data_IF_322115615314
#
_entry.id   IF_322115615314
#
_cell.length_a   1.000
_cell.length_b   1.000
_cell.length_c   1.000
_cell.angle_alpha   90.00
_cell.angle_beta   90.00
_cell.angle_gamma   90.00
#
_symmetry.space_group_name_H-M   'P 1'
#
loop_
_entity.id
_entity.type
_entity.pdbx_description
1 polymer ?
#
# COMPACT_ATOMS: atom_id res chain seq x y z
N UNK A 1 37.64 18.55 -30.83
CA UNK A 1 37.88 18.84 -31.94
C UNK A 1 38.32 17.49 -32.30
N UNK A 2 38.55 17.30 -33.94
CA UNK A 2 38.44 15.84 -34.63
C UNK A 2 39.25 16.54 -35.72
N UNK A 3 39.43 15.27 -36.16
CA UNK A 3 40.10 15.37 -37.51
C UNK A 3 39.77 14.80 -38.69
N UNK A 4 39.93 15.79 -39.93
CA UNK A 4 39.28 15.08 -41.04
C UNK A 4 40.29 15.49 -42.15
N UNK A 5 40.57 14.20 -43.20
CA UNK A 5 41.40 14.84 -44.34
C UNK A 5 40.98 14.30 -45.65
N UNK A 6 41.32 14.91 -46.52
CA UNK A 6 40.45 15.26 -48.03
C UNK A 6 41.43 14.67 -49.03
N UNK A 7 41.42 14.04 -50.25
CA UNK A 7 41.98 13.88 -51.21
C UNK A 7 41.37 13.73 -52.40
N UNK A 8 41.30 14.78 -53.18
CA UNK A 8 40.97 14.73 -55.00
C UNK A 8 42.29 14.33 -55.87
N UNK A 9 41.45 13.09 -56.26
CA UNK A 9 42.46 12.16 -57.06
C UNK A 9 41.50 11.56 -58.24
N UNK A 10 41.88 11.22 -59.76
CA UNK A 10 41.03 10.31 -60.60
C UNK A 10 39.24 10.67 -60.14
N UNK A 11 39.62 12.16 -60.41
CA UNK A 11 38.10 12.53 -60.17
C UNK A 11 36.83 11.74 -59.47
N UNK A 12 37.60 11.67 -58.34
CA UNK A 12 37.02 11.13 -56.96
C UNK A 12 37.34 12.49 -55.90
N UNK A 13 36.52 12.60 -55.38
CA UNK A 13 36.75 13.25 -53.55
C UNK A 13 36.99 11.76 -52.55
N UNK A 14 37.76 11.79 -51.77
CA UNK A 14 38.21 10.60 -50.90
C UNK A 14 38.56 11.72 -49.20
N UNK A 15 37.51 11.45 -48.77
CA UNK A 15 37.13 11.93 -47.48
C UNK A 15 36.96 11.27 -46.33
N UNK A 16 37.94 11.24 -45.48
CA UNK A 16 38.10 10.65 -43.78
C UNK A 16 37.88 11.08 -42.58
N UNK A 17 37.24 11.08 -41.60
CA UNK A 17 37.45 11.27 -40.29
C UNK A 17 37.24 10.31 -39.51
N UNK A 18 37.87 10.59 -38.39
CA UNK A 18 38.25 10.02 -37.26
C UNK A 18 36.38 10.21 -36.23
N UNK A 19 36.66 9.19 -35.33
CA UNK A 19 34.67 8.62 -34.71
C UNK A 19 34.57 8.97 -32.92
N UNK A 20 35.98 9.52 -32.71
CA UNK A 20 36.23 9.39 -31.19
C UNK A 20 35.78 10.98 -30.65
N UNK A 21 34.69 11.09 -29.52
CA UNK A 21 34.68 12.25 -28.48
C UNK A 21 35.48 12.35 -27.61
N UNK A 22 35.51 13.91 -27.37
CA UNK A 22 36.52 14.05 -26.38
C UNK A 22 35.94 15.00 -25.42
N UNK A 23 36.13 15.19 -24.43
CA UNK A 23 36.14 16.37 -23.19
C UNK A 23 37.22 16.53 -22.78
N UNK A 24 37.54 17.86 -22.60
CA UNK A 24 38.33 18.71 -21.97
C UNK A 24 37.90 18.93 -19.95
N UNK A 25 38.80 18.32 -19.26
CA UNK A 25 38.23 18.68 -17.95
C UNK A 25 40.00 19.11 -17.02
N UNK A 26 39.73 20.47 -16.83
CA UNK A 26 41.06 20.84 -16.18
C UNK A 26 42.15 20.87 -17.16
N UNK A 27 41.94 21.73 -18.19
CA UNK A 27 43.28 21.30 -19.33
C UNK A 27 43.94 20.30 -19.84
N UNK A 28 42.72 19.20 -20.03
CA UNK A 28 43.47 17.56 -20.24
C UNK A 28 42.09 17.38 -20.90
N UNK A 29 42.27 16.65 -21.97
CA UNK A 29 41.60 15.70 -22.87
C UNK A 29 41.28 14.28 -22.48
N UNK A 30 40.11 13.71 -22.75
CA UNK A 30 39.77 12.55 -22.13
C UNK A 30 38.81 12.22 -23.35
N UNK A 31 39.35 11.31 -23.59
CA UNK A 31 38.11 10.08 -24.90
C UNK A 31 36.66 9.66 -23.89
N UNK A 32 35.51 10.21 -24.43
CA UNK A 32 34.14 9.75 -23.95
C UNK A 32 33.32 8.54 -25.01
N UNK A 33 33.68 8.51 -25.99
CA UNK A 33 33.08 7.41 -27.05
C UNK A 33 33.99 7.24 -27.95
N UNK A 34 33.96 6.17 -29.02
CA UNK A 34 34.82 6.06 -30.15
C UNK A 34 33.51 5.81 -31.36
N UNK A 35 32.28 5.85 -30.92
CA UNK A 35 31.30 5.59 -31.83
C UNK A 35 30.36 6.78 -32.52
N UNK A 36 30.76 7.61 -32.41
CA UNK A 36 30.73 9.19 -33.01
C UNK A 36 30.61 9.05 -34.77
N UNK A 37 29.64 9.33 -35.52
CA UNK A 37 29.94 9.46 -37.05
C UNK A 37 30.24 11.35 -37.12
N UNK A 38 31.43 11.61 -37.50
CA UNK A 38 31.56 13.26 -37.99
C UNK A 38 31.60 13.48 -39.13
N UNK A 39 31.39 12.34 -40.80
CA UNK A 39 31.17 12.62 -41.92
C UNK A 39 29.52 12.03 -42.03
N UNK A 40 28.87 12.74 -42.41
CA UNK A 40 27.50 12.83 -43.10
C UNK A 40 27.09 13.34 -44.33
N UNK A 41 26.70 12.23 -44.84
CA UNK A 41 26.11 12.22 -46.01
C UNK A 41 25.16 12.86 -46.41
N UNK A 42 24.79 13.99 -47.13
CA UNK A 42 23.40 14.68 -47.48
C UNK A 42 23.46 15.14 -48.57
N UNK A 43 22.19 13.99 -49.77
CA UNK A 43 22.21 13.79 -50.70
C UNK A 43 23.43 13.12 -51.26
N UNK A 44 24.42 13.64 -52.41
CA UNK A 44 25.38 13.50 -52.99
C UNK A 44 26.56 14.03 -52.52
N UNK A 45 25.99 15.29 -51.34
CA UNK A 45 27.65 15.56 -50.65
C UNK A 45 28.08 14.89 -49.38
N UNK A 46 29.36 15.07 -49.05
CA UNK A 46 29.74 14.87 -47.65
C UNK A 46 30.08 15.90 -46.92
N UNK A 47 29.47 16.11 -45.76
CA UNK A 47 29.66 17.10 -44.99
C UNK A 47 31.10 16.87 -43.73
N UNK A 48 31.82 17.47 -43.51
CA UNK A 48 32.20 17.31 -41.96
C UNK A 48 32.29 18.39 -41.30
N UNK A 49 32.32 18.18 -40.02
CA UNK A 49 32.14 19.15 -38.59
C UNK A 49 32.49 19.46 -37.56
N UNK A 50 33.18 19.99 -37.28
CA UNK A 50 34.34 20.46 -36.33
C UNK A 50 33.52 21.33 -35.20
N UNK A 51 33.78 21.06 -34.25
CA UNK A 51 33.45 22.09 -33.44
C UNK A 51 32.76 21.21 -31.58
N UNK A 52 31.80 22.53 -31.23
CA UNK A 52 31.38 21.63 -30.04
C UNK A 52 30.21 20.63 -30.58
N UNK A 53 30.14 19.29 -29.25
CA UNK A 53 29.03 18.08 -29.90
C UNK A 53 27.27 18.72 -30.51
N UNK A 54 27.29 19.60 -29.29
CA UNK A 54 25.88 20.19 -28.79
C UNK A 54 25.68 20.85 -30.29
N UNK A 55 26.04 22.20 -30.62
CA UNK A 55 25.90 22.55 -31.96
C UNK A 55 25.98 22.01 -33.29
N UNK A 56 26.66 20.82 -33.57
CA UNK A 56 26.59 19.63 -34.70
C UNK A 56 25.42 19.33 -34.51
N UNK A 57 24.98 18.76 -33.41
CA UNK A 57 23.54 17.88 -33.30
C UNK A 57 23.02 18.61 -33.52
N UNK A 58 22.55 19.76 -33.30
CA UNK A 58 21.71 20.60 -33.54
C UNK A 58 21.92 21.11 -34.82
N UNK A 59 22.67 21.47 -35.65
CA UNK A 59 23.18 21.39 -37.08
C UNK A 59 22.37 20.38 -38.08
N UNK A 60 22.62 19.24 -37.80
CA UNK A 60 22.12 18.51 -38.33
C UNK A 60 20.63 17.72 -38.30
N UNK A 61 19.76 18.76 -36.64
CA UNK A 61 18.56 18.43 -36.82
C UNK A 61 17.64 19.02 -38.10
N UNK A 62 18.83 20.61 -38.76
CA UNK A 62 18.31 21.45 -39.47
C UNK A 62 18.36 21.53 -41.00
N UNK A 63 19.54 20.15 -41.33
CA UNK A 63 19.72 20.11 -42.72
C UNK A 63 19.09 18.91 -43.18
N UNK A 64 18.89 19.07 -44.25
CA UNK A 64 18.10 18.09 -45.10
C UNK A 64 18.96 17.36 -46.55
N UNK A 65 19.05 16.77 -47.20
CA UNK A 65 19.49 16.29 -48.62
C UNK A 65 19.27 17.35 -49.25
N UNK A 66 18.67 18.48 -49.13
CA UNK A 66 18.61 19.41 -50.64
C UNK A 66 19.00 20.60 -50.27
N UNK A 67 19.41 20.47 -49.07
CA UNK A 67 19.91 21.99 -48.45
C UNK A 67 21.07 22.51 -49.12
N UNK A 68 20.42 23.96 -49.65
CA UNK A 68 21.86 24.54 -50.71
C UNK A 68 22.85 24.44 -49.79
N UNK A 69 24.19 25.63 -49.94
CA UNK A 69 25.07 26.43 -49.80
C UNK A 69 24.76 27.57 -48.12
N UNK A 70 23.97 28.17 -49.13
CA UNK A 70 23.05 29.11 -48.42
C UNK A 70 22.14 28.59 -47.28
N UNK A 71 21.16 27.25 -47.76
CA UNK A 71 20.69 27.13 -46.06
C UNK A 71 22.03 26.42 -45.12
N UNK A 72 23.11 25.83 -45.51
CA UNK A 72 23.46 25.25 -44.67
C UNK A 72 24.70 26.84 -43.62
N UNK A 73 24.64 27.71 -44.65
CA UNK A 73 25.32 29.01 -44.08
C UNK A 73 24.41 29.38 -43.01
N UNK A 74 22.96 29.72 -43.20
CA UNK A 74 22.02 29.98 -42.53
C UNK A 74 21.26 29.73 -40.93
N UNK A 75 21.52 28.04 -41.50
CA UNK A 75 22.00 27.06 -40.28
C UNK A 75 22.86 27.15 -38.68
N UNK A 76 23.87 27.40 -39.74
CA UNK A 76 25.26 27.97 -39.14
C UNK A 76 25.66 28.71 -38.51
N UNK A 77 24.60 29.68 -38.77
CA UNK A 77 24.82 31.13 -38.11
C UNK A 77 23.98 30.87 -36.84
N UNK A 78 22.71 30.55 -37.28
CA UNK A 78 21.53 30.38 -36.47
C UNK A 78 21.57 29.49 -34.90
N UNK A 79 22.04 28.17 -35.31
CA UNK A 79 23.02 27.16 -34.39
C UNK A 79 23.92 28.07 -33.58
N UNK A 80 24.76 28.36 -34.27
CA UNK A 80 26.27 28.85 -33.83
C UNK A 80 25.47 30.21 -32.67
N UNK A 81 24.86 31.35 -33.64
CA UNK A 81 24.48 32.26 -32.32
C UNK A 81 23.24 31.88 -31.20
N UNK A 82 22.83 31.06 -31.34
CA UNK A 82 21.88 30.83 -30.66
C UNK A 82 22.64 29.89 -29.27
N UNK A 83 23.94 28.89 -29.58
CA UNK A 83 24.26 28.62 -28.41
C UNK A 83 25.26 29.60 -27.63
N UNK A 84 25.80 30.21 -28.46
CA UNK A 84 26.82 31.47 -27.92
C UNK A 84 26.26 32.11 -27.09
N UNK A 85 25.04 32.58 -27.43
CA UNK A 85 24.02 33.39 -26.51
C UNK A 85 23.58 32.94 -25.21
N UNK A 86 23.09 31.35 -25.06
CA UNK A 86 22.75 30.77 -24.01
C UNK A 86 23.94 30.43 -22.62
N UNK A 87 24.94 30.15 -23.92
CA UNK A 87 26.13 29.63 -22.72
C UNK A 87 27.49 31.12 -22.82
N UNK A 88 27.42 32.11 -23.17
CA UNK A 88 27.90 33.21 -23.13
C UNK A 88 28.03 33.55 -21.85
N UNK A 89 27.64 33.17 -20.35
CA UNK A 89 27.52 33.60 -19.07
C UNK A 89 28.47 32.04 -18.03
N UNK A 90 28.78 31.33 -18.90
CA UNK A 90 29.31 29.80 -18.70
C UNK A 90 30.59 29.88 -18.28
N UNK A 91 31.18 29.78 -17.22
CA UNK A 91 32.39 29.39 -16.76
C UNK A 91 32.88 28.19 -17.77
N UNK A 92 33.68 28.40 -18.84
CA UNK A 92 34.47 27.32 -19.49
C UNK A 92 34.13 27.17 -21.21
N UNK A 93 32.98 28.17 -21.35
CA UNK A 93 33.08 28.55 -22.85
C UNK A 93 33.72 30.16 -23.09
N UNK A 94 33.68 31.10 -22.33
CA UNK A 94 34.15 32.34 -22.08
C UNK A 94 35.75 32.52 -22.09
N UNK A 95 36.45 31.76 -21.25
CA UNK A 95 37.97 31.36 -21.01
C UNK A 95 38.76 30.00 -21.57
N UNK A 96 37.94 29.56 -22.13
CA UNK A 96 38.47 28.78 -23.29
C UNK A 96 39.89 29.56 -24.00
N UNK A 97 40.72 28.83 -24.63
CA UNK A 97 41.89 29.99 -25.13
C UNK A 97 41.33 29.34 -26.42
N UNK A 98 40.08 28.96 -27.01
CA UNK A 98 39.94 28.81 -28.55
C UNK A 98 38.56 29.35 -28.67
N UNK A 99 38.40 29.84 -27.46
CA UNK A 99 36.48 30.03 -27.27
C UNK A 99 35.75 28.98 -28.06
N UNK A 100 34.26 29.31 -28.65
CA UNK A 100 33.23 28.72 -28.93
C UNK A 100 34.25 28.21 -30.76
N UNK A 101 34.45 26.89 -30.87
CA UNK A 101 34.81 26.54 -32.25
C UNK A 101 34.19 26.41 -32.99
N UNK A 102 33.53 26.33 -34.37
CA UNK A 102 32.77 25.64 -35.01
C UNK A 102 32.93 25.72 -36.73
N UNK A 103 33.07 24.79 -36.93
CA UNK A 103 33.22 24.74 -38.84
C UNK A 103 33.12 23.29 -39.48
N UNK A 104 32.19 24.13 -40.94
CA UNK A 104 31.46 23.18 -41.28
C UNK A 104 32.55 22.59 -43.38
N UNK A 105 32.80 21.55 -43.55
CA UNK A 105 33.48 21.46 -44.64
C UNK A 105 32.38 20.68 -45.65
N UNK A 106 32.19 20.89 -46.65
CA UNK A 106 31.63 20.10 -48.17
C UNK A 106 32.31 19.84 -49.09
N UNK A 107 32.45 18.56 -49.17
CA UNK A 107 32.79 17.99 -50.48
C UNK A 107 32.00 17.43 -51.35
N UNK A 108 31.78 17.83 -52.37
CA UNK A 108 30.67 17.96 -54.04
C UNK A 108 31.01 17.10 -55.03
N UNK A 109 30.95 16.03 -55.55
CA UNK A 109 30.87 16.72 -57.41
C UNK A 109 29.72 17.09 -57.98
N UNK A 110 29.36 18.25 -58.29
CA UNK A 110 28.57 18.30 -58.91
C UNK A 110 28.75 18.71 -60.41
N UNK A 111 28.04 17.57 -61.70
CA UNK A 111 27.86 17.92 -63.17
C UNK A 111 29.61 17.99 -63.37
N UNK A 112 30.04 17.00 -62.70
CA UNK A 112 31.73 16.82 -62.74
C UNK A 112 32.64 17.85 -62.58
N UNK A 113 32.26 18.52 -62.37
CA UNK A 113 33.24 19.75 -61.19
C UNK A 113 33.45 19.40 -59.79
N UNK A 114 34.75 19.40 -59.46
CA UNK A 114 34.68 18.93 -57.74
C UNK A 114 34.76 20.66 -57.25
N UNK A 115 33.77 20.51 -56.39
CA UNK A 115 33.75 21.35 -55.02
C UNK A 115 34.05 21.83 -53.52
N UNK A 116 35.51 22.04 -52.97
CA UNK A 116 35.51 21.86 -51.58
C UNK A 116 35.08 23.10 -51.34
N UNK A 117 34.01 23.69 -50.25
CA UNK A 117 33.52 24.73 -49.62
C UNK A 117 33.79 24.62 -47.78
N UNK A 118 34.39 25.51 -47.54
CA UNK A 118 34.66 25.91 -46.18
C UNK A 118 33.53 26.96 -45.77
N UNK A 119 33.03 26.70 -44.70
CA UNK A 119 32.19 27.53 -43.36
C UNK A 119 32.68 27.60 -42.29
N UNK A 120 33.59 28.50 -41.50
CA UNK A 120 33.91 28.61 -40.63
C UNK A 120 33.44 30.19 -39.32
N UNK A 121 33.20 29.73 -38.04
CA UNK A 121 32.69 30.87 -37.27
C UNK A 121 33.86 31.56 -37.54
N UNK A 122 34.90 31.69 -37.82
CA UNK A 122 35.90 33.28 -37.72
C UNK A 122 35.70 34.00 -38.49
N UNK A 123 34.86 33.72 -40.01
CA UNK A 123 34.68 34.06 -40.89
C UNK A 123 32.99 34.33 -41.43
N UNK A 124 32.44 34.22 -39.84
CA UNK A 124 31.22 34.79 -40.31
C UNK A 124 30.41 33.50 -40.61
N UNK A 125 30.99 32.72 -40.81
CA UNK A 125 30.21 31.45 -41.86
C UNK A 125 30.12 31.86 -43.35
N UNK A 126 31.00 32.81 -43.65
CA UNK A 126 30.94 32.89 -45.35
C UNK A 126 31.61 31.78 -46.47
N UNK A 127 30.76 31.69 -47.04
CA UNK A 127 31.08 30.43 -48.25
C UNK A 127 32.42 30.53 -48.53
N UNK A 128 33.05 30.12 -48.64
CA UNK A 128 34.94 29.86 -49.27
C UNK A 128 34.49 28.74 -50.31
N UNK A 129 34.30 29.02 -51.24
CA UNK A 129 34.12 27.89 -52.33
C UNK A 129 35.91 27.54 -53.05
N UNK A 130 36.32 26.57 -53.20
CA UNK A 130 37.56 26.15 -53.87
C UNK A 130 37.15 25.03 -55.13
N UNK A 131 37.66 25.28 -56.01
CA UNK A 131 37.98 24.33 -57.62
C UNK A 131 38.96 23.34 -56.68
N UNK A 132 39.39 22.29 -56.15
CA UNK A 132 40.48 21.36 -56.31
C UNK A 132 41.19 20.98 -57.46
N UNK A 133 42.61 20.74 -57.75
CA UNK A 133 42.98 20.52 -58.89
C UNK A 133 43.32 18.58 -58.33
N UNK A 134 43.83 17.92 -59.53
CA UNK A 134 44.48 16.98 -59.34
C UNK A 134 45.26 16.56 -57.94
N UNK A 135 45.69 15.20 -57.01
CA UNK A 135 46.02 15.32 -55.95
C UNK A 135 45.89 16.60 -55.12
N UNK A 136 45.09 17.43 -55.10
CA UNK A 136 44.99 18.25 -53.67
C UNK A 136 44.54 17.94 -52.97
N UNK A 137 45.02 17.76 -51.44
CA UNK A 137 45.20 17.60 -50.30
C UNK A 137 44.63 18.59 -49.10
N UNK A 138 43.41 18.23 -48.36
CA UNK A 138 43.05 19.08 -47.31
C UNK A 138 43.16 18.58 -46.02
N UNK A 139 43.57 18.88 -45.16
CA UNK A 139 43.53 18.85 -43.56
C UNK A 139 43.03 19.58 -42.96
N UNK A 140 42.12 19.25 -41.82
CA UNK A 140 41.51 20.51 -40.63
C UNK A 140 40.86 19.52 -39.48
N UNK A 141 40.97 20.59 -38.34
CA UNK A 141 41.22 20.89 -37.06
C UNK A 141 42.01 19.96 -36.79
N UNK A 142 41.83 18.91 -35.61
CA UNK A 142 42.92 18.42 -34.25
C UNK A 142 44.01 17.71 -35.10
N UNK A 143 45.26 18.28 -34.69
CA UNK A 143 46.43 17.44 -35.18
C UNK A 143 46.41 17.66 -36.67
N UNK A 144 45.96 18.54 -37.87
CA UNK A 144 45.93 18.67 -38.84
C UNK A 144 47.41 18.90 -39.64
N UNK A 145 48.20 20.07 -38.95
CA UNK A 145 49.32 20.32 -39.21
C UNK A 145 50.12 19.51 -39.00
N UNK A 146 49.88 18.01 -38.21
CA UNK A 146 51.32 17.14 -38.43
C UNK A 146 50.42 15.87 -39.10
N UNK A 147 49.16 16.07 -39.66
CA UNK A 147 48.67 14.92 -39.91
C UNK A 147 49.12 14.88 -42.13
N UNK A 148 48.56 16.55 -42.25
CA UNK A 148 48.55 16.33 -43.85
C UNK A 148 49.80 16.46 -44.70
N UNK A 149 50.96 16.83 -43.46
CA UNK A 149 52.32 16.07 -44.39
C UNK A 149 52.68 15.36 -44.35
N UNK A 150 52.70 14.47 -43.33
CA UNK A 150 52.58 12.93 -43.21
C UNK A 150 51.97 12.02 -44.23
N UNK A 151 50.58 12.51 -44.49
CA UNK A 151 49.63 11.94 -45.47
C UNK A 151 50.43 11.74 -46.95
N UNK A 152 50.76 13.46 -47.31
CA UNK A 152 51.34 13.44 -48.35
C UNK A 152 52.96 12.91 -48.62
N UNK A 153 53.43 12.89 -47.57
CA UNK A 153 54.79 12.10 -47.66
C UNK A 153 54.50 10.35 -48.04
N UNK A 154 53.79 9.80 -47.57
CA UNK A 154 52.75 8.45 -47.58
C UNK A 154 52.49 8.42 -49.15
N UNK A 155 51.64 9.44 -49.59
CA UNK A 155 51.15 9.52 -51.19
C UNK A 155 52.05 9.36 -52.15
N UNK A 156 53.23 10.23 -52.14
CA UNK A 156 54.21 10.26 -52.75
C UNK A 156 55.27 9.25 -52.41
N UNK A 157 55.32 8.47 -51.84
CA UNK A 157 55.79 7.04 -51.30
C UNK A 157 54.80 5.58 -52.20
N UNK A 158 54.05 6.21 -52.87
CA UNK A 158 52.78 5.19 -53.31
C UNK A 158 52.07 4.27 -52.62
N UNK A 159 52.10 4.85 -51.40
CA UNK A 159 51.35 3.84 -50.42
C UNK A 159 49.65 4.09 -51.31
N UNK A 160 49.53 3.09 -51.12
CA UNK A 160 47.78 3.39 -51.50
C UNK A 160 47.10 4.14 -50.87
N UNK A 161 46.01 5.03 -51.43
CA UNK A 161 45.78 5.90 -50.47
C UNK A 161 44.98 5.79 -48.95
N UNK A 162 43.77 4.98 -49.10
CA UNK A 162 43.29 4.24 -48.06
C UNK A 162 44.21 3.48 -46.72
N UNK A 163 45.43 3.20 -47.42
CA UNK A 163 46.44 2.66 -46.06
C UNK A 163 47.04 4.09 -46.11
N UNK A 164 47.29 4.92 -46.56
CA UNK A 164 48.30 6.00 -46.44
C UNK A 164 47.74 7.27 -45.27
N UNK A 165 45.45 7.50 -45.70
CA UNK A 165 45.13 7.57 -44.54
C UNK A 165 44.95 6.93 -43.69
N UNK A 166 44.55 5.63 -42.89
CA UNK A 166 44.66 4.97 -42.35
C UNK A 166 46.20 5.29 -41.31
N UNK A 167 47.37 4.87 -41.84
CA UNK A 167 48.43 5.30 -41.18
C UNK A 167 48.56 6.72 -40.49
N UNK A 168 48.15 7.21 -41.20
CA UNK A 168 48.05 8.71 -40.46
C UNK A 168 47.67 9.37 -39.24
N UNK A 169 45.94 8.93 -39.44
CA UNK A 169 44.94 8.73 -38.51
C UNK A 169 45.52 7.91 -37.24
N UNK A 170 46.21 6.44 -37.26
CA UNK A 170 47.06 5.77 -36.52
C UNK A 170 48.16 6.36 -35.66
N UNK A 171 48.92 7.42 -36.50
CA UNK A 171 50.25 8.13 -36.44
C UNK A 171 49.46 9.41 -35.28
N UNK A 172 48.56 9.99 -35.42
CA UNK A 172 48.31 11.00 -34.77
C UNK A 172 47.23 10.40 -33.47
N UNK A 173 46.85 9.52 -33.49
CA UNK A 173 45.79 8.94 -32.55
C UNK A 173 45.91 9.13 -30.87
N UNK A 174 45.86 9.68 -30.73
CA UNK A 174 45.45 10.41 -29.17
C UNK A 174 43.64 10.40 -28.55
N UNK A 175 43.50 11.48 -27.25
CA UNK A 175 42.62 11.45 -26.83
C UNK A 175 41.35 11.88 -27.40
N UNK A 176 41.99 12.78 -28.37
CA UNK A 176 41.24 13.78 -29.15
C UNK A 176 40.60 13.05 -30.92
N UNK A 177 41.70 12.14 -31.35
CA UNK A 177 41.45 11.83 -32.36
C UNK A 177 41.61 10.02 -32.23
N UNK A 178 40.61 9.45 -32.69
CA UNK A 178 40.78 7.98 -32.30
C UNK A 178 39.31 7.50 -33.09
N UNK A 179 39.42 5.73 -32.59
CA UNK A 179 37.61 5.16 -32.42
C UNK A 179 38.06 4.40 -34.27
N UNK A 180 37.44 4.83 -35.08
CA UNK A 180 36.96 4.37 -35.83
C UNK A 180 37.31 5.57 -37.18
N UNK A 181 37.90 5.14 -38.06
CA UNK A 181 38.29 5.80 -39.47
C UNK A 181 37.10 5.93 -40.51
N UNK A 182 35.92 6.43 -40.58
CA UNK A 182 35.50 7.29 -41.25
C UNK A 182 35.83 7.48 -42.80
N UNK A 183 35.14 6.54 -44.03
CA UNK A 183 35.97 6.63 -45.01
C UNK A 183 34.54 7.10 -46.42
N UNK A 184 34.67 8.40 -47.15
CA UNK A 184 33.63 8.70 -48.11
C UNK A 184 34.39 8.93 -49.02
N UNK A 185 33.88 8.18 -50.43
CA UNK A 185 34.26 8.09 -51.48
C UNK A 185 32.74 9.28 -52.44
N UNK A 186 33.43 10.05 -52.74
CA UNK A 186 32.65 10.83 -53.66
C UNK A 186 32.88 10.76 -55.12
N UNK A 187 31.91 10.47 -56.36
CA UNK A 187 32.25 10.10 -57.75
C UNK A 187 30.85 10.97 -57.93
N UNK A 188 31.05 11.24 -59.29
CA UNK A 188 29.63 11.50 -60.29
C UNK A 188 28.31 11.02 -60.30
N UNK A 189 28.57 9.72 -59.93
CA UNK A 189 27.09 8.70 -59.97
C UNK A 189 27.11 8.48 -58.65
N UNK A 190 27.57 8.85 -57.36
CA UNK A 190 27.08 8.09 -56.01
C UNK A 190 28.18 8.62 -54.96
N UNK A 191 27.87 8.09 -53.80
CA UNK A 191 28.77 8.39 -52.60
C UNK A 191 28.62 6.58 -52.29
N UNK A 192 30.08 6.00 -51.78
CA UNK A 192 30.73 5.10 -51.27
C UNK A 192 30.88 4.97 -49.93
N UNK A 193 30.38 4.61 -49.28
CA UNK A 193 31.16 4.40 -47.67
C UNK A 193 31.71 3.29 -47.07
N UNK A 194 33.02 3.27 -46.47
CA UNK A 194 33.47 2.09 -45.68
C UNK A 194 34.04 2.70 -44.36
N UNK A 195 34.36 1.90 -43.47
CA UNK A 195 34.69 1.75 -41.94
C UNK A 195 35.47 1.30 -41.31
N UNK A 196 37.19 1.71 -41.18
CA UNK A 196 37.83 0.90 -39.89
C UNK A 196 38.34 1.28 -38.89
N UNK A 197 38.96 0.72 -38.18
CA UNK A 197 39.51 0.79 -36.81
C UNK A 197 40.63 1.03 -36.60
N UNK A 198 41.13 2.74 -36.13
CA UNK A 198 42.31 3.40 -36.09
C UNK A 198 43.00 2.53 -34.66
N UNK A 199 43.86 2.23 -34.66
CA UNK A 199 44.83 1.54 -33.68
C UNK A 199 45.48 3.04 -33.14
N UNK A 200 45.13 3.01 -31.94
CA UNK A 200 45.84 3.97 -30.85
C UNK A 200 47.59 3.07 -30.61
N UNK A 201 47.94 3.90 -30.14
CA UNK A 201 50.12 3.94 -29.91
C UNK A 201 50.13 3.81 -28.81
N UNK A 202 49.15 4.58 -27.86
CA UNK A 202 49.12 4.53 -26.47
C UNK A 202 48.34 4.19 -25.81
N UNK A 203 47.88 3.74 -24.22
CA UNK A 203 47.08 3.91 -23.92
C UNK A 203 46.26 5.17 -23.46
N UNK A 204 44.67 5.36 -23.78
CA UNK A 204 43.87 6.26 -24.22
C UNK A 204 43.45 6.81 -22.60
N UNK A 205 42.99 7.84 -22.06
CA UNK A 205 42.47 8.30 -20.92
C UNK A 205 41.03 8.49 -21.38
N UNK A 206 40.48 7.60 -20.84
CA UNK A 206 38.81 7.77 -21.26
C UNK A 206 38.48 8.17 -20.16
N UNK A 207 36.95 8.80 -20.07
CA UNK A 207 36.06 9.52 -19.68
C UNK A 207 34.91 8.98 -18.90
N UNK A 208 35.66 7.87 -17.99
CA UNK A 208 35.15 6.72 -17.53
C UNK A 208 35.07 6.17 -16.03
N UNK A 209 36.18 7.14 -15.69
CA UNK A 209 36.33 7.18 -13.93
C UNK A 209 35.62 8.07 -13.10
N UNK A 210 34.78 9.16 -13.62
CA UNK A 210 34.05 10.43 -13.07
C UNK A 210 32.51 9.72 -12.87
N UNK A 211 31.78 9.18 -12.23
CA UNK A 211 30.70 8.85 -11.44
C UNK A 211 29.91 10.49 -11.74
N UNK A 212 29.35 10.94 -12.63
CA UNK A 212 28.30 11.78 -12.41
C UNK A 212 27.14 11.41 -11.46
N UNK A 213 26.76 12.21 -10.48
CA UNK A 213 25.70 11.74 -9.26
C UNK A 213 23.96 11.65 -10.20
N UNK A 214 24.11 11.87 -11.67
CA UNK A 214 22.61 12.31 -12.56
C UNK A 214 22.76 11.77 -14.16
N UNK A 215 22.58 10.59 -14.51
CA UNK A 215 22.55 9.96 -15.37
C UNK A 215 21.72 10.09 -16.22
N UNK A 216 21.75 11.09 -17.23
CA UNK A 216 20.21 10.89 -18.57
C UNK A 216 20.87 10.28 -19.58
N UNK A 217 19.81 9.70 -20.33
CA UNK A 217 20.02 8.47 -21.39
C UNK A 217 19.27 8.65 -22.91
N UNK A 218 19.70 8.37 -24.14
CA UNK A 218 18.58 9.15 -25.03
C UNK A 218 17.06 7.96 -25.20
N UNK A 219 17.15 7.40 -24.56
CA UNK A 219 15.83 6.67 -24.39
C UNK A 219 14.51 7.33 -23.29
N UNK A 220 15.40 8.54 -22.99
CA UNK A 220 14.36 8.96 -21.68
C UNK A 220 14.80 8.97 -21.07
N UNK A 221 15.95 7.74 -20.06
CA UNK A 221 15.65 8.22 -18.61
C UNK A 221 16.56 8.97 -18.18
N UNK A 222 16.32 9.21 -16.58
CA UNK A 222 17.03 9.89 -15.85
C UNK A 222 17.62 8.97 -14.49
N UNK A 223 18.96 8.68 -14.43
CA UNK A 223 19.15 8.02 -12.92
C UNK A 223 20.09 8.86 -12.22
N UNK A 224 19.68 9.22 -10.90
CA UNK A 224 19.76 10.08 -10.04
C UNK A 224 19.98 9.53 -9.15
N UNK A 225 21.23 9.84 -8.03
CA UNK A 225 21.27 9.58 -6.56
C UNK A 225 20.89 10.16 -5.52
N UNK A 226 20.47 10.94 -6.36
CA UNK A 226 19.87 12.30 -5.46
C UNK A 226 18.84 13.33 -6.32
N UNK A 227 17.36 13.25 -6.76
CA UNK A 227 17.07 14.78 -6.94
C UNK A 227 16.39 15.99 -6.20
N UNK A 228 16.69 17.04 -6.29
CA UNK A 228 16.33 18.13 -5.54
C UNK A 228 15.56 18.83 -6.43
N UNK A 229 14.47 19.42 -6.15
CA UNK A 229 13.91 20.45 -7.62
C UNK A 229 13.09 21.18 -6.83
N UNK A 230 13.07 22.39 -6.53
CA UNK A 230 11.87 23.16 -6.73
C UNK A 230 10.52 23.08 -6.84
N UNK A 231 10.20 22.76 -8.12
CA UNK A 231 9.13 22.08 -8.53
C UNK A 231 9.51 21.27 -9.71
N UNK A 232 8.43 20.25 -9.33
CA UNK A 232 8.02 19.06 -10.32
C UNK A 232 6.99 18.49 -11.03
N UNK A 233 6.32 18.85 -12.32
CA UNK A 233 5.42 17.99 -12.66
C UNK A 233 5.47 16.82 -13.28
N UNK A 234 5.03 15.60 -12.51
CA UNK A 234 4.97 14.44 -13.23
C UNK A 234 3.62 13.66 -13.54
N UNK A 235 3.29 13.35 -14.77
CA UNK A 235 2.02 13.08 -15.69
C UNK A 235 1.59 11.51 -14.76
N UNK A 236 2.91 10.79 -14.30
CA UNK A 236 2.18 9.63 -13.91
C UNK A 236 3.65 8.91 -12.46
N UNK A 237 3.73 8.62 -11.77
CA UNK A 237 4.40 7.96 -10.45
C UNK A 237 4.30 7.30 -10.52
N UNK A 238 5.24 6.10 -10.14
CA UNK A 238 5.34 4.68 -8.92
C UNK A 238 6.32 4.79 -8.18
N UNK A 239 5.90 5.03 -6.91
CA UNK A 239 7.19 4.52 -6.24
C UNK A 239 7.15 3.54 -5.88
N UNK A 240 7.96 2.73 -5.63
CA UNK A 240 8.39 1.23 -4.73
C UNK A 240 9.30 1.05 -3.97
N UNK A 241 8.99 0.66 -2.47
CA UNK A 241 10.15 0.57 -1.69
C UNK A 241 10.48 1.76 -0.79
N UNK A 242 9.76 3.05 -1.64
CA UNK A 242 10.16 4.03 -0.98
C UNK A 242 9.45 4.37 0.25
N UNK A 243 9.94 6.01 1.26
CA UNK A 243 8.83 6.81 2.16
C UNK A 243 8.60 7.53 0.95
N UNK A 244 6.98 8.52 0.98
CA UNK A 244 6.51 9.59 0.43
C UNK A 244 6.50 10.22 2.32
N UNK A 245 7.65 11.53 2.07
CA UNK A 245 7.51 12.90 2.93
C UNK A 245 6.88 13.58 2.57
N UNK A 246 6.02 14.21 2.58
CA UNK A 246 5.36 15.26 2.40
C UNK A 246 4.92 16.42 3.58
N UNK A 247 4.39 17.39 2.85
CA UNK A 247 3.98 18.90 3.78
C UNK A 247 2.16 18.22 3.89
N UNK A 248 2.00 17.85 2.30
CA UNK A 248 1.22 17.86 2.07
C UNK A 248 0.65 16.16 0.68
N UNK A 249 -0.11 15.91 1.42
CA UNK A 249 -0.60 14.97 0.33
C UNK A 249 -1.75 15.15 -0.38
N UNK A 250 -2.33 14.89 -1.80
CA UNK A 250 -3.72 15.18 -2.09
C UNK A 250 -3.94 14.28 -3.64
N UNK A 251 -4.50 13.13 -3.61
CA UNK A 251 -4.80 12.40 -4.09
C UNK A 251 -6.18 12.21 -5.20
N UNK A 252 -6.25 12.27 -6.25
CA UNK A 252 -7.65 11.83 -6.50
C UNK A 252 -8.76 13.27 -6.04
N UNK A 253 -8.18 14.76 -6.42
CA UNK A 253 -9.21 15.91 -6.00
C UNK A 253 -9.66 15.69 -4.95
N UNK A 254 -8.88 14.97 -4.02
CA UNK A 254 -9.38 15.15 -2.19
C UNK A 254 -10.22 13.97 -1.82
N UNK A 255 -9.66 12.59 -2.67
CA UNK A 255 -10.11 11.33 -2.05
C UNK A 255 -9.34 11.25 -1.25
N UNK A 256 -8.12 11.36 -1.24
CA UNK A 256 -7.57 11.22 -0.15
C UNK A 256 -6.21 12.25 0.19
N UNK A 257 -6.52 12.86 1.17
CA UNK A 257 -5.43 13.69 1.82
C UNK A 257 -5.09 14.02 3.10
N UNK A 258 -3.43 14.38 2.98
CA UNK A 258 -2.73 14.32 4.40
C UNK A 258 -2.03 15.85 4.64
N UNK A 259 -2.51 16.85 5.65
CA UNK A 259 -2.30 18.02 5.65
C UNK A 259 -0.94 18.11 7.03
N UNK A 260 -0.34 19.10 6.51
CA UNK A 260 0.78 19.56 7.18
C UNK A 260 0.59 19.10 8.94
N UNK A 261 -0.52 19.23 9.41
CA UNK A 261 -0.77 18.70 11.23
C UNK A 261 -0.51 17.25 10.88
N UNK A 262 -0.66 16.39 10.18
CA UNK A 262 -0.99 14.91 10.30
C UNK A 262 -2.37 14.69 9.81
N UNK A 263 -3.40 15.40 9.91
CA UNK A 263 -4.63 14.99 9.65
C UNK A 263 -5.03 14.00 8.19
N UNK A 264 -5.35 13.23 8.54
CA UNK A 264 -5.44 12.19 7.40
C UNK A 264 -6.71 12.42 6.81
N UNK A 265 -7.59 12.32 5.76
CA UNK A 265 -9.26 12.16 5.17
C UNK A 265 -8.86 11.09 3.80
N UNK A 266 -9.51 10.13 3.73
CA UNK A 266 -9.74 9.31 3.10
C UNK A 266 -11.27 8.60 2.93
N UNK A 267 -11.76 8.86 1.61
CA UNK A 267 -13.13 9.05 1.12
C UNK A 267 -13.59 7.15 0.92
N UNK A 268 -12.44 6.44 0.76
CA UNK A 268 -12.73 5.03 1.42
C UNK A 268 -11.01 4.32 1.33
N UNK A 269 -11.14 3.64 2.25
CA UNK A 269 -9.69 2.81 2.97
C UNK A 269 -9.75 1.24 3.35
N UNK A 270 -8.67 0.95 2.40
CA UNK A 270 -8.46 -0.77 2.95
C UNK A 270 -7.68 -0.72 3.68
N UNK A 271 -7.17 -1.10 5.44
CA UNK A 271 -6.37 -1.03 6.41
C UNK A 271 -5.90 -2.50 6.14
N UNK A 272 -4.66 -3.16 6.51
CA UNK A 272 -4.02 -4.30 6.85
C UNK A 272 -3.01 -4.15 7.82
N UNK A 273 -3.20 -4.72 8.93
CA UNK A 273 -1.98 -4.86 10.41
C UNK A 273 -2.69 -4.46 11.83
N UNK A 274 -2.42 -3.73 12.20
CA UNK A 274 -2.71 -3.13 13.54
C UNK A 274 -2.91 -1.37 12.95
N UNK A 275 -4.27 -1.18 14.08
CA UNK A 275 -5.00 0.51 14.17
C UNK A 275 -5.17 0.43 15.32
N UNK A 276 -3.76 1.36 15.83
CA UNK A 276 -3.75 2.03 17.28
C UNK A 276 -4.50 3.38 17.24
N UNK A 277 -5.51 3.55 17.91
CA UNK A 277 -6.04 4.90 17.96
C UNK A 277 -6.47 5.10 19.67
N UNK A 278 -6.65 6.46 20.17
CA UNK A 278 -6.67 6.91 21.72
C UNK A 278 -8.56 6.53 22.00
N UNK A 279 -8.99 6.93 20.37
CA UNK A 279 -10.51 6.56 20.16
C UNK A 279 -11.35 6.27 18.68
N UNK A 280 -12.05 5.64 18.75
CA UNK A 280 -12.28 5.28 17.37
C UNK A 280 -13.95 5.98 17.56
N UNK A 281 -14.42 6.86 16.48
CA UNK A 281 -15.57 6.75 16.23
C UNK A 281 -16.35 6.77 15.16
N UNK A 282 -17.44 5.60 14.78
CA UNK A 282 -17.95 4.95 13.45
C UNK A 282 -19.12 4.44 13.57
N UNK A 283 -19.68 4.23 12.13
CA UNK A 283 -21.21 3.99 12.33
C UNK A 283 -21.49 2.05 12.71
N UNK A 284 -20.81 1.66 12.02
CA UNK A 284 -20.81 0.07 11.29
C UNK A 284 -19.49 -0.56 12.30
N UNK A 285 -19.54 -1.08 12.67
CA UNK A 285 -18.15 -2.04 13.01
C UNK A 285 -18.41 -3.56 13.33
N UNK A 286 -18.00 -4.17 11.95
CA UNK A 286 -17.75 -5.38 11.93
C UNK A 286 -16.57 -5.96 12.06
N UNK A 287 -16.37 -7.34 13.17
CA UNK A 287 -15.24 -7.52 13.38
C UNK A 287 -15.92 -9.44 13.98
N UNK A 288 -14.62 -10.30 13.79
CA UNK A 288 -14.75 -11.77 14.35
C UNK A 288 -14.65 -11.39 16.02
N UNK A 289 -13.71 -10.97 16.61
CA UNK A 289 -14.08 -10.30 17.77
C UNK A 289 -14.06 -8.78 18.40
N UNK A 290 -14.75 -8.46 19.40
CA UNK A 290 -14.61 -7.01 19.56
C UNK A 290 -14.13 -7.59 21.46
N UNK A 291 -13.31 -6.60 21.81
CA UNK A 291 -12.89 -7.03 23.11
C UNK A 291 -12.45 -6.02 23.87
N UNK A 292 -12.33 -5.66 25.17
CA UNK A 292 -11.67 -3.97 25.57
C UNK A 292 -9.92 -4.46 26.41
N UNK A 293 -9.79 -5.80 26.69
CA UNK A 293 -8.46 -6.29 26.82
C UNK A 293 -8.12 -7.66 26.19
N UNK A 294 -6.60 -7.91 26.23
CA UNK A 294 -6.16 -9.14 25.87
C UNK A 294 -6.19 -10.04 26.79
N UNK A 295 -6.07 -9.93 27.52
CA UNK A 295 -6.42 -10.77 29.23
C UNK A 295 -6.92 -10.14 30.19
N UNK A 296 -7.40 -10.72 31.31
CA UNK A 296 -7.69 -10.35 32.93
C UNK A 296 -9.12 -9.77 32.54
N UNK A 297 -9.66 -8.52 33.56
CA UNK A 297 -10.77 -8.46 33.05
C UNK A 297 -10.94 -7.66 31.49
N UNK A 298 -11.92 -7.88 31.70
CA UNK A 298 -12.69 -7.58 29.79
C UNK A 298 -14.12 -7.93 29.20
N UNK A 299 -14.96 -7.60 28.47
CA UNK A 299 -15.72 -7.60 27.98
C UNK A 299 -15.28 -8.36 27.03
N UNK A 300 -16.07 -9.41 26.02
CA UNK A 300 -15.50 -9.99 24.51
C UNK A 300 -17.41 -9.86 23.60
N UNK A 301 -17.04 -9.92 22.54
CA UNK A 301 -18.63 -10.02 21.59
C UNK A 301 -18.05 -10.80 20.35
N UNK A 302 -18.22 -11.79 20.26
CA UNK A 302 -18.14 -12.56 19.13
C UNK A 302 -19.10 -13.17 18.47
N UNK A 303 -18.84 -14.71 17.26
CA UNK A 303 -19.72 -15.43 17.37
C UNK A 303 -20.44 -16.22 18.26
N UNK A 304 -19.98 -16.38 19.74
CA UNK A 304 -20.76 -16.86 20.62
C UNK A 304 -21.16 -16.06 21.52
N UNK A 305 -22.11 -14.83 21.36
CA UNK A 305 -21.99 -13.90 21.83
C UNK A 305 -21.45 -12.86 23.06
N UNK A 306 -22.21 -12.48 23.63
CA UNK A 306 -21.40 -11.40 24.63
C UNK A 306 -20.63 -12.16 26.03
N UNK A 307 -19.68 -11.75 26.48
CA UNK A 307 -18.50 -12.54 28.02
C UNK A 307 -18.29 -11.33 28.47
N UNK A 308 -18.31 -12.06 29.97
CA UNK A 308 -17.22 -10.95 30.55
C UNK A 308 -16.86 -11.78 31.70
N UNK A 309 -15.35 -10.74 31.74
CA UNK A 309 -14.55 -11.98 32.54
C UNK A 309 -13.66 -11.17 33.65
N UNK A 310 -13.00 -12.36 34.74
CA UNK A 310 -12.71 -11.14 35.95
C UNK A 310 -11.19 -11.02 35.49
N UNK A 311 -10.52 -10.51 36.55
CA UNK A 311 -9.20 -10.54 36.62
C UNK A 311 -7.95 -11.86 36.95
N UNK A 312 -8.71 -12.86 36.80
CA UNK A 312 -8.02 -14.33 36.68
C UNK A 312 -8.76 -14.87 35.65
N UNK A 313 -9.13 -14.22 34.48
CA UNK A 313 -9.78 -14.68 33.41
C UNK A 313 -10.92 -15.84 33.45
N UNK A 314 -11.72 -15.68 34.22
CA UNK A 314 -12.71 -16.66 34.20
C UNK A 314 -13.87 -15.41 33.70
N UNK A 315 -14.53 -16.61 33.20
CA UNK A 315 -16.13 -15.72 32.51
C UNK A 315 -17.07 -15.91 33.62
N UNK A 316 -17.92 -14.57 33.71
CA UNK A 316 -18.60 -14.25 34.51
C UNK A 316 -19.98 -14.62 34.47
N UNK A 317 -20.59 -13.50 33.20
CA UNK A 317 -21.83 -13.45 32.74
C UNK A 317 -21.40 -14.05 30.87
N UNK A 318 -22.22 -14.42 30.58
CA UNK A 318 -22.58 -14.96 29.19
C UNK A 318 -23.78 -14.56 28.89
N UNK A 319 -24.13 -14.23 27.50
CA UNK A 319 -25.51 -14.02 26.88
C UNK A 319 -25.20 -15.06 25.37
N UNK A 320 -25.90 -15.66 25.74
CA UNK A 320 -25.60 -16.41 24.13
C UNK A 320 -26.50 -15.83 22.97
N UNK A 321 -26.04 -15.74 21.56
CA UNK A 321 -27.03 -15.40 20.59
C UNK A 321 -27.27 -16.11 19.76
N UNK A 322 -26.79 -17.92 20.10
CA UNK A 322 -27.65 -19.00 19.63
C UNK A 322 -27.12 -20.46 19.97
N UNK A 323 -27.51 -21.05 20.97
CA UNK A 323 -26.68 -22.01 21.71
C UNK A 323 -27.40 -23.39 21.32
N UNK A 324 -26.94 -24.36 21.73
CA UNK A 324 -27.50 -25.75 21.71
C UNK A 324 -29.23 -25.47 22.29
N UNK A 325 -30.04 -25.91 21.02
CA UNK A 325 -31.46 -25.57 21.10
C UNK A 325 -32.29 -24.18 20.91
N UNK A 326 -31.32 -23.45 20.23
CA UNK A 326 -31.86 -21.92 19.63
C UNK A 326 -32.14 -21.24 20.27
N UNK A 327 -31.80 -21.11 21.38
CA UNK A 327 -32.29 -19.87 22.33
C UNK A 327 -31.22 -19.41 23.06
N UNK A 328 -31.16 -17.93 23.11
CA UNK A 328 -30.93 -17.04 24.02
C UNK A 328 -31.01 -17.22 25.57
N UNK A 329 -29.51 -17.54 26.13
CA UNK A 329 -29.48 -17.59 27.66
C UNK A 329 -28.51 -16.80 28.10
N UNK A 330 -28.69 -16.13 29.45
CA UNK A 330 -28.36 -15.60 30.19
C UNK A 330 -27.40 -16.11 31.37
N UNK A 331 -26.16 -17.09 31.07
CA UNK A 331 -25.33 -17.59 32.27
C UNK A 331 -24.43 -17.04 33.19
N UNK A 332 -24.72 -17.49 34.23
CA UNK A 332 -23.90 -16.63 35.46
C UNK A 332 -22.65 -18.13 35.99
N UNK A 333 -21.65 -17.83 35.97
CA UNK A 333 -20.72 -18.30 36.51
C UNK A 333 -19.84 -17.80 38.09
N UNK A 334 -19.53 -18.66 38.73
CA UNK A 334 -19.06 -18.52 40.13
C UNK A 334 -17.30 -18.27 39.88
N UNK A 335 -16.67 -17.75 40.81
CA UNK A 335 -15.58 -17.80 41.43
C UNK A 335 -14.47 -18.51 40.69
N UNK A 336 -14.77 -19.73 40.61
CA UNK A 336 -13.61 -21.24 40.01
C UNK A 336 -14.33 -21.44 38.09
N UNK A 337 -15.54 -20.70 37.71
CA UNK A 337 -15.95 -20.42 36.49
C UNK A 337 -16.46 -21.47 36.17
N UNK A 338 -17.21 -22.15 36.89
CA UNK A 338 -18.47 -23.28 36.98
C UNK A 338 -19.47 -22.31 37.45
N UNK A 339 -20.46 -23.33 36.85
CA UNK A 339 -22.07 -22.36 36.70
C UNK A 339 -22.86 -22.62 37.43
N UNK A 340 -23.41 -21.41 37.91
CA UNK A 340 -23.75 -20.64 39.14
C UNK A 340 -25.18 -20.66 38.91
N UNK A 341 -26.26 -20.63 38.04
CA UNK A 341 -27.35 -20.65 37.16
C UNK A 341 -27.16 -19.73 35.95
N UNK A 342 -29.04 -19.88 35.49
CA UNK A 342 -29.08 -19.08 33.91
C UNK A 342 -30.46 -18.73 34.13
N UNK A 343 -30.65 -17.79 33.47
CA UNK A 343 -32.19 -16.76 33.03
C UNK A 343 -32.16 -17.55 31.53
N UNK A 344 -32.85 -18.49 31.09
CA UNK A 344 -33.14 -19.09 29.47
C UNK A 344 -34.78 -19.03 29.23
N UNK A 345 -34.99 -18.64 28.36
CA UNK A 345 -36.42 -19.46 27.74
C UNK A 345 -36.03 -20.42 26.41
N UNK A 346 -37.59 -21.29 26.59
CA UNK A 346 -37.49 -22.30 25.93
C UNK A 346 -38.52 -21.69 24.62
N UNK A 347 -38.30 -22.19 23.42
CA UNK A 347 -39.13 -21.74 22.22
C UNK A 347 -40.48 -21.80 22.40
N UNK A 348 -41.11 -23.08 23.64
CA UNK A 348 -42.13 -22.94 23.77
C UNK A 348 -42.39 -23.29 25.10
N UNK A 349 -41.52 -22.95 26.11
CA UNK A 349 -41.66 -23.53 27.21
C UNK A 349 -41.91 -22.53 28.24
N UNK A 350 -41.80 -21.02 28.09
CA UNK A 350 -41.44 -19.67 28.81
C UNK A 350 -40.20 -19.65 29.59
N UNK A 351 -40.03 -18.53 30.33
CA UNK A 351 -38.80 -18.22 31.00
C UNK A 351 -38.31 -18.83 32.51
N UNK A 352 -37.73 -19.47 32.35
CA UNK A 352 -36.57 -20.47 33.30
C UNK A 352 -35.51 -19.49 34.12
N UNK A 353 -35.95 -19.62 35.30
CA UNK A 353 -34.47 -19.32 35.92
C UNK A 353 -34.60 -20.35 36.72
N UNK A 354 -32.93 -20.60 36.91
CA UNK A 354 -32.88 -22.34 37.29
C UNK A 354 -31.06 -21.91 37.97
N UNK A 355 -31.14 -22.01 39.03
CA UNK A 355 -30.05 -22.27 40.24
C UNK A 355 -30.31 -23.25 41.21
N UNK A 356 -28.87 -23.82 41.75
CA UNK A 356 -28.52 -24.73 43.06
C UNK A 356 -29.53 -23.85 43.79
N UNK A 357 -29.39 -22.83 44.30
CA UNK A 357 -29.70 -22.36 45.63
C UNK A 357 -30.00 -20.71 44.77
N UNK A 358 -31.64 -20.42 44.57
CA UNK A 358 -32.41 -19.36 44.12
C UNK A 358 -33.18 -18.92 45.68
N UNK A 359 -32.94 -17.47 45.52
CA UNK A 359 -32.76 -16.54 46.46
C UNK A 359 -33.76 -15.33 45.40
N UNK A 360 -35.57 -15.43 45.59
CA UNK A 360 -35.83 -14.44 45.03
C UNK A 360 -36.74 -13.18 46.19
N UNK A 361 -35.93 -12.30 46.69
CA UNK A 361 -36.49 -11.31 47.74
C UNK A 361 -36.39 -10.09 47.39
N UNK A 362 -37.95 -9.65 47.86
CA UNK A 362 -37.76 -8.08 47.51
C UNK A 362 -37.41 -7.42 49.23
N UNK A 363 -36.57 -6.23 49.28
CA UNK A 363 -35.80 -5.79 50.09
C UNK A 363 -36.83 -4.35 50.20
N UNK A 364 -38.14 -4.32 50.12
CA UNK A 364 -38.75 -3.40 49.64
C UNK A 364 -40.46 -4.00 50.38
N UNK A 365 -40.77 -3.13 51.73
CA UNK A 365 -41.82 -3.65 52.35
C UNK A 365 -43.35 -3.01 51.81
N UNK A 366 -42.88 -2.21 51.06
CA UNK A 366 -43.96 -1.46 50.18
C UNK A 366 -44.51 -2.30 49.11
N UNK A 367 -43.17 -2.86 48.60
CA UNK A 367 -43.67 -3.63 47.29
C UNK A 367 -42.98 -4.80 47.30
N UNK A 368 -43.75 -6.01 47.58
CA UNK A 368 -43.54 -7.24 47.77
C UNK A 368 -43.10 -7.74 46.29
N UNK A 369 -42.70 -9.37 46.79
CA UNK A 369 -42.79 -10.26 45.36
C UNK A 369 -44.37 -10.32 45.28
N UNK A 370 -44.68 -10.03 43.84
CA UNK A 370 -46.18 -10.47 43.26
C UNK A 370 -45.53 -11.93 42.46
N UNK A 371 -46.48 -12.81 42.64
CA UNK A 371 -46.83 -13.68 42.02
C UNK A 371 -47.89 -13.91 41.27
N UNK A 372 -48.48 -13.79 40.53
CA UNK A 372 -49.92 -13.58 39.49
C UNK A 372 -50.43 -14.90 39.10
N UNK A 373 -51.25 -15.50 38.82
CA UNK A 373 -52.07 -16.44 37.98
C UNK A 373 -51.59 -17.78 38.85
N UNK A 374 -51.58 -19.08 38.27
CA UNK A 374 -51.83 -20.40 39.55
C UNK A 374 -50.25 -20.68 39.34
N UNK A 375 -49.92 -20.74 40.68
CA UNK A 375 -48.37 -20.84 40.84
C UNK A 375 -48.33 -22.35 41.54
N UNK A 376 -47.68 -23.24 40.81
CA UNK A 376 -47.26 -24.95 41.60
C UNK A 376 -46.07 -24.89 41.92
N UNK A 377 -45.94 -25.37 43.01
CA UNK A 377 -45.00 -25.19 43.91
C UNK A 377 -45.12 -27.02 44.20
N UNK A 378 -43.43 -27.48 43.50
CA UNK A 378 -43.56 -29.14 43.34
C UNK A 378 -43.17 -29.60 45.06
N UNK A 379 -42.77 -29.13 45.58
CA UNK A 379 -42.07 -29.43 47.30
C UNK A 379 -42.53 -28.41 48.36
N UNK A 380 -42.88 -28.64 50.16
CA UNK A 380 -43.42 -28.29 50.99
C UNK A 380 -42.70 -26.25 50.71
N UNK A 381 -43.91 -25.69 51.11
CA UNK A 381 -43.60 -23.81 50.99
C UNK A 381 -43.71 -24.12 52.83
N UNK A 382 -42.72 -23.40 53.15
CA UNK A 382 -42.26 -22.73 54.40
C UNK A 382 -42.73 -21.66 54.29
N UNK A 383 -43.57 -21.02 55.80
CA UNK A 383 -43.48 -19.74 56.05
C UNK A 383 -42.89 -19.12 57.24
N UNK A 384 -42.08 -18.12 56.73
CA UNK A 384 -41.06 -18.09 58.24
C UNK A 384 -41.89 -16.91 59.07
N UNK A 385 -42.97 -16.86 58.76
CA UNK A 385 -43.67 -15.71 59.14
C UNK A 385 -45.27 -15.60 59.21
N UNK A 386 -45.78 -14.74 59.51
CA UNK A 386 -47.49 -14.87 59.48
C UNK A 386 -47.70 -15.11 57.79
N UNK A 387 -48.60 -15.77 57.85
CA UNK A 387 -49.66 -15.60 56.39
C UNK A 387 -50.76 -15.37 56.65
N UNK A 388 -51.40 -14.47 55.61
CA UNK A 388 -52.93 -13.92 55.43
C UNK A 388 -53.52 -13.98 54.06
N UNK A 389 -54.95 -14.55 53.60
CA UNK A 389 -55.37 -14.92 52.47
C UNK A 389 -55.21 -15.32 51.85
N UNK A 390 -54.90 -17.07 52.72
CA UNK A 390 -54.72 -18.45 52.20
C UNK A 390 -56.05 -19.07 52.00
N UNK A 391 -56.43 -18.86 51.21
CA UNK A 391 -58.12 -20.07 51.15
C UNK A 391 -57.73 -21.46 51.00
N UNK A 392 -58.21 -22.29 52.05
CA UNK A 392 -57.63 -23.75 52.41
C UNK A 392 -59.06 -24.44 52.16
N UNK A 393 -59.44 -25.57 51.37
CA UNK A 393 -61.04 -26.04 51.82
C UNK A 393 -60.34 -27.57 52.64
N UNK A 394 -61.32 -27.63 53.55
CA UNK A 394 -60.92 -28.92 54.52
C UNK A 394 -60.72 -30.49 53.65
N UNK A 395 -60.85 -30.08 52.58
CA UNK A 395 -60.42 -31.68 51.31
C UNK A 395 -59.30 -31.32 51.21
N UNK A 396 -58.73 -29.96 51.65
CA UNK A 396 -56.98 -29.76 50.70
C UNK A 396 -56.32 -30.08 51.68
N UNK A 397 -56.51 -29.90 53.50
CA UNK A 397 -55.78 -30.16 54.06
C UNK A 397 -56.04 -32.24 54.62
N UNK A 398 -54.48 -32.75 54.41
CA UNK A 398 -54.49 -33.99 54.42
C UNK A 398 -55.13 -34.48 55.85
N UNK A 399 -55.74 -35.53 56.28
CA UNK A 399 -56.00 -35.83 57.56
C UNK A 399 -56.52 -35.10 58.53
N UNK A 400 -57.45 -34.00 57.99
CA UNK A 400 -58.09 -32.75 58.83
C UNK A 400 -59.51 -33.55 58.63
N UNK A 401 -60.18 -34.20 57.78
CA UNK A 401 -61.72 -34.69 58.13
C UNK A 401 -61.64 -35.74 58.70
N UNK A 402 -60.38 -36.61 58.71
CA UNK A 402 -60.18 -38.26 59.56
C UNK A 402 -60.31 -37.75 60.74
N UNK A 403 -59.27 -36.64 61.28
CA UNK A 403 -59.30 -36.36 62.56
C UNK A 403 -60.63 -35.77 63.15
N UNK A 404 -61.10 -34.70 62.28
CA UNK A 404 -62.45 -34.16 62.61
C UNK A 404 -64.00 -35.11 62.67
N UNK A 405 -64.00 -36.21 62.01
CA UNK A 405 -64.47 -37.33 62.10
C UNK A 405 -64.64 -38.28 63.39
N UNK A 406 -63.33 -38.54 63.12
CA UNK A 406 -62.53 -39.16 64.76
C UNK A 406 -63.39 -38.17 65.96
N UNK A 407 -63.33 -37.02 65.62
CA UNK A 407 -63.59 -35.89 66.71
C UNK A 407 -65.32 -36.43 67.05
N UNK A 408 -66.09 -36.37 65.87
CA UNK A 408 -67.39 -36.64 65.87
C UNK A 408 -67.80 -37.81 66.59
N UNK A 409 -67.40 -39.01 66.00
CA UNK A 409 -67.46 -40.14 66.53
C UNK A 409 -66.92 -40.19 68.12
N UNK A 410 -66.36 -39.26 68.59
CA UNK A 410 -65.91 -39.26 70.01
C UNK A 410 -67.35 -38.52 70.95
N UNK A 411 -67.96 -37.76 70.38
CA UNK A 411 -68.81 -37.23 70.87
C UNK A 411 -70.15 -37.47 70.48
N UNK A 412 -70.13 -37.92 69.59
CA UNK A 412 -71.63 -39.17 69.32
C UNK A 412 -71.35 -40.61 70.14
N UNK A 413 -70.92 -40.75 70.61
CA UNK A 413 -70.55 -41.37 71.47
C UNK A 413 -70.62 -41.28 73.14
N UNK A 414 -69.74 -40.31 73.11
CA UNK A 414 -70.10 -39.81 74.39
C UNK A 414 -71.65 -39.19 75.28
N UNK A 415 -72.02 -38.75 73.94
CA UNK A 415 -73.58 -38.50 73.71
C UNK A 415 -74.45 -40.13 74.31
N UNK A 416 -74.19 -40.56 73.42
CA UNK A 416 -74.78 -42.04 73.57
C UNK A 416 -74.87 -42.77 74.69
N UNK A 417 -73.64 -42.72 75.46
CA UNK A 417 -73.37 -42.95 76.80
C UNK A 417 -73.99 -42.41 78.13
N UNK A 418 -73.85 -40.91 78.08
CA UNK A 418 -74.76 -40.16 78.41
C UNK A 418 -75.95 -40.14 78.50
N UNK A 419 -76.87 -40.38 77.53
CA UNK A 419 -78.35 -40.63 77.07
C UNK A 419 -79.19 -42.06 77.66
N UNK A 420 -78.26 -42.86 77.43
CA UNK A 420 -78.27 -44.44 77.51
C UNK A 420 -78.21 -45.03 79.34
N UNK A 421 -77.95 -44.39 79.74
CA UNK A 421 -77.57 -44.72 81.53
C UNK A 421 -78.99 -44.24 81.99
N UNK A 422 -79.23 -45.62 82.53
CA UNK A 422 -80.58 -45.42 83.28
C UNK A 422 -80.00 -45.72 84.79
N UNK A 423 -80.90 -45.10 85.97
CA UNK A 423 -80.31 -45.37 87.32
C UNK A 423 -81.64 -46.90 87.83
N UNK A 424 -81.30 -47.52 88.73
CA UNK A 424 -82.29 -48.49 89.15
C UNK A 424 -82.24 -48.37 90.80
N UNK A 425 -83.64 -48.15 91.62
CA UNK A 425 -83.76 -47.96 92.77
C UNK A 425 -84.13 -49.37 93.11
N UNK A 426 -83.80 -50.50 93.98
CA UNK A 426 -84.34 -51.50 94.32
C UNK A 426 -84.52 -51.30 96.26
N UNK A 427 -86.05 -51.40 96.04
CA UNK A 427 -86.80 -51.13 97.36
C UNK A 427 -87.35 -52.83 98.16
N UNK A 428 -86.77 -53.27 99.11
CA UNK A 428 -86.97 -54.15 99.54
C UNK A 428 -88.35 -54.97 100.17
N UNK A 429 -89.25 -55.77 99.52
CA UNK A 429 -90.63 -55.99 100.68
C UNK A 429 -90.33 -55.79 102.19
N UNK A 430 -91.33 -55.23 102.51
CA UNK A 430 -91.82 -55.22 104.20
C UNK A 430 -92.89 -55.02 104.17
N UNK A 431 -93.09 -55.71 105.14
CA UNK A 431 -94.61 -56.32 105.81
C UNK A 431 -94.56 -55.39 107.32
N UNK A 432 -95.54 -54.63 107.64
CA UNK A 432 -96.10 -54.22 109.01
C UNK A 432 -97.04 -55.11 109.88
N UNK A 433 -96.86 -56.30 109.99
CA UNK A 433 -97.61 -57.45 110.89
C UNK A 433 -99.04 -57.72 110.06
N UNK A 434 -99.62 -57.15 109.19
CA UNK A 434 -100.55 -57.95 108.52
C UNK A 434 -100.74 -58.22 107.01
N UNK A 435 -100.54 -59.79 106.51
CA UNK A 435 -100.73 -60.18 106.05
C UNK A 435 -101.23 -59.62 104.58
N UNK A 436 -102.62 -59.07 104.97
CA UNK A 436 -103.71 -58.42 103.69
C UNK A 436 -102.45 -57.00 103.02
N UNK A 437 -101.92 -56.48 103.89
CA UNK A 437 -100.61 -55.39 103.20
C UNK A 437 -99.45 -55.10 103.08
N UNK A 438 -99.28 -56.75 102.53
CA UNK A 438 -97.88 -57.12 101.71
C UNK A 438 -97.48 -55.79 100.69
N UNK A 439 -96.98 -54.99 100.62
CA UNK A 439 -96.42 -54.12 99.83
C UNK A 439 -95.32 -54.79 99.02
N UNK A 440 -95.44 -55.22 97.81
CA UNK A 440 -94.27 -55.95 96.69
C UNK A 440 -93.04 -55.19 96.77
N UNK A 441 -91.89 -54.95 97.07
CA UNK A 441 -90.66 -54.54 96.48
C UNK A 441 -90.46 -55.26 95.70
N UNK A 442 -89.55 -54.22 95.19
CA UNK A 442 -89.59 -54.10 93.06
C UNK A 442 -88.15 -53.19 92.96
N UNK A 443 -87.57 -53.31 91.82
CA UNK A 443 -86.79 -52.60 91.25
C UNK A 443 -87.24 -51.48 90.49
N UNK A 444 -87.44 -50.22 90.54
CA UNK A 444 -88.29 -49.35 89.77
C UNK A 444 -86.77 -48.98 89.11
N UNK A 445 -87.03 -48.22 87.88
CA UNK A 445 -86.00 -47.30 86.83
C UNK A 445 -86.80 -45.82 86.91
N UNK A 446 -85.48 -45.38 87.41
CA UNK A 446 -85.89 -43.61 88.25
C UNK A 446 -85.40 -43.29 86.40
N UNK A 447 -86.28 -42.71 85.98
CA UNK A 447 -85.89 -42.31 84.60
C UNK A 447 -84.83 -41.46 83.81
N UNK A 448 -84.23 -41.83 83.19
CA UNK A 448 -83.01 -41.21 82.69
C UNK A 448 -82.70 -39.56 82.71
N UNK A 449 -81.94 -38.95 82.05
CA UNK A 449 -81.71 -37.85 82.09
C UNK A 449 -82.54 -37.52 80.77
N UNK A 450 -82.93 -37.02 80.92
CA UNK A 450 -84.29 -35.99 79.73
C UNK A 450 -83.13 -34.79 78.76
#
# INVERSE_FOLDING_TARGET
>A
MSLCLSLYHDNKFFVWADSRVSVEVGGRNYAVTDDYTKLHQLGNRVIFMSGMQEIIDEMLLRLFPESTYEDIQREARDVYDEFVEVHKDLPGYTDSKHGIEFGIYVHEIEQGQPKYVQLGYRDNFEINEQIPQEADVFGVAAHSDVALPLFVDRINSRMPVELAAQRTFEHVADEIVGGYLNMYVIHSEGVAHSRSIIRDRKPIKTFQNFSLPLKATMDGSIYASKLTARTASIAESNFTNGAIVGSSINVGNGQFTVDPAGNMYAGNGRFRGNIEASSFTGGTITGALLRTGSSGRRIEVDAQGLRTYDGSGQNRIRINTGSDAGVASIVFNGSGGGYAGEINSYQNGGLTIFSENLIIGSNNTSNPISIQGAATFAGPVRFNSTVSGISVNMSDVYGLSATLSSLQSQIDSLRSSYNSHTHSLTLPTHNHGNSSNQNWGGTFPTGGPR
#
